data_IF_683378082359
#
_entry.id   IF_683378082359
#
_cell.length_a   1.000
_cell.length_b   1.000
_cell.length_c   1.000
_cell.angle_alpha   90.00
_cell.angle_beta   90.00
_cell.angle_gamma   90.00
#
_symmetry.space_group_name_H-M   'P 1'
#
loop_
_entity.id
_entity.type
_entity.pdbx_description
1 polymer ?
#
# COMPACT_ATOMS: atom_id res chain seq x y z
N UNK A 1 3.14 35.19 11.49
CA UNK A 1 1.87 35.18 11.30
C UNK A 1 1.87 33.39 11.72
N UNK A 2 1.76 32.66 12.89
CA UNK A 2 1.65 31.37 12.33
C UNK A 2 0.43 30.73 12.00
N UNK A 3 -0.15 30.50 10.71
CA UNK A 3 -1.30 29.94 10.28
C UNK A 3 -1.98 28.65 11.69
N UNK A 4 -2.66 28.39 11.65
CA UNK A 4 -2.98 27.09 12.56
C UNK A 4 -2.83 26.20 11.39
N UNK A 5 -2.27 24.84 11.45
CA UNK A 5 -2.32 23.92 10.62
C UNK A 5 -3.62 23.33 10.75
N UNK A 6 -3.46 23.32 9.49
CA UNK A 6 -5.07 22.07 9.41
C UNK A 6 -4.66 20.99 8.56
N UNK A 7 -5.28 19.56 8.68
CA UNK A 7 -4.75 18.37 7.63
C UNK A 7 -6.11 17.37 8.09
N UNK A 8 -6.58 16.31 7.42
CA UNK A 8 -7.63 15.58 6.88
C UNK A 8 -7.11 14.50 7.57
N UNK A 9 -7.43 14.16 8.72
CA UNK A 9 -7.79 12.78 9.35
C UNK A 9 -8.71 11.79 8.12
N UNK A 10 -8.14 10.92 8.17
CA UNK A 10 -8.94 9.70 7.60
C UNK A 10 -8.80 8.39 8.21
N UNK A 11 -9.98 7.84 9.79
CA UNK A 11 -9.67 6.57 9.85
C UNK A 11 -9.67 5.55 8.65
N UNK A 12 -9.63 4.26 9.44
CA UNK A 12 -9.45 2.90 7.92
C UNK A 12 -10.57 2.79 7.77
N UNK A 13 -12.09 3.09 8.28
CA UNK A 13 -13.29 3.36 7.66
C UNK A 13 -13.54 4.32 6.97
N UNK A 14 -13.10 5.48 7.01
CA UNK A 14 -13.03 6.45 5.72
C UNK A 14 -12.50 6.44 4.92
N UNK A 15 -11.46 5.36 5.01
CA UNK A 15 -10.64 5.32 3.32
C UNK A 15 -11.31 3.84 2.94
N UNK A 16 -12.10 3.43 3.36
CA UNK A 16 -12.95 2.20 2.90
C UNK A 16 -13.97 2.72 2.28
N UNK A 17 -14.39 4.04 3.08
CA UNK A 17 -16.03 4.06 2.21
C UNK A 17 -15.90 5.26 1.30
N UNK A 18 -14.69 5.39 0.92
CA UNK A 18 -13.97 6.24 -0.63
C UNK A 18 -14.42 5.06 -1.70
N UNK A 19 -14.44 4.02 -1.56
CA UNK A 19 -15.15 3.35 -2.30
C UNK A 19 -14.59 2.65 -3.52
N UNK A 20 -13.11 3.51 -3.47
CA UNK A 20 -11.66 2.59 -4.47
C UNK A 20 -11.21 1.53 -4.62
N UNK A 21 -11.57 1.44 -5.85
CA UNK A 21 -11.51 -0.30 -6.13
C UNK A 21 -10.35 -0.60 -6.40
N UNK A 22 -10.31 -1.93 -6.40
CA UNK A 22 -8.67 -2.61 -6.95
C UNK A 22 -8.30 -2.44 -8.26
N UNK A 23 -9.19 -1.93 -9.26
CA UNK A 23 -9.23 -1.76 -10.51
C UNK A 23 -8.20 -0.56 -10.05
N UNK A 24 -8.85 0.91 -9.62
CA UNK A 24 -8.37 2.23 -9.75
C UNK A 24 -7.00 1.99 -8.78
N UNK A 25 -6.87 0.87 -7.82
CA UNK A 25 -5.48 1.17 -7.42
C UNK A 25 -4.37 0.35 -8.12
N UNK A 26 -4.84 -0.65 -9.16
CA UNK A 26 -3.69 -1.23 -10.05
C UNK A 26 -3.42 -0.07 -11.19
N UNK A 27 -4.58 0.84 -11.36
CA UNK A 27 -4.08 1.68 -12.15
C UNK A 27 -3.24 3.01 -11.64
N UNK A 28 -3.45 3.29 -10.54
CA UNK A 28 -2.43 4.39 -9.62
C UNK A 28 -1.00 3.89 -9.58
N UNK A 29 -0.89 2.24 -9.33
CA UNK A 29 0.48 1.81 -9.50
C UNK A 29 1.14 1.69 -10.31
N UNK A 30 0.72 1.23 -11.63
CA UNK A 30 1.02 0.95 -12.28
C UNK A 30 1.93 2.19 -13.24
N UNK A 31 0.96 3.71 -13.06
CA UNK A 31 1.19 5.05 -13.26
C UNK A 31 2.41 4.91 -12.54
N UNK A 32 2.70 5.28 -11.07
CA UNK A 32 3.73 5.63 -10.36
C UNK A 32 5.19 4.47 -10.51
N UNK A 33 4.86 3.22 -10.79
CA UNK A 33 5.59 2.55 -11.63
C UNK A 33 6.71 3.28 -12.90
N UNK A 34 5.46 3.35 -13.82
CA UNK A 34 5.79 4.27 -14.91
C UNK A 34 6.80 5.58 -14.57
N UNK A 35 5.94 6.36 -13.73
CA UNK A 35 7.03 7.73 -13.10
C UNK A 35 8.07 7.51 -12.30
N UNK A 36 8.32 6.56 -11.84
CA UNK A 36 9.54 6.29 -11.41
C UNK A 36 10.55 5.45 -12.51
N UNK A 37 10.35 5.11 -13.53
CA UNK A 37 10.71 4.65 -14.17
C UNK A 37 11.60 6.12 -15.55
N UNK A 38 10.68 7.14 -15.70
CA UNK A 38 10.55 8.81 -15.68
C UNK A 38 12.09 8.97 -15.14
N UNK A 39 12.03 9.03 -13.82
CA UNK A 39 13.02 9.58 -12.85
C UNK A 39 12.09 10.81 -12.37
N UNK A 40 11.02 10.49 -12.13
CA UNK A 40 9.81 11.45 -11.48
C UNK A 40 9.73 11.58 -9.84
N UNK A 41 10.53 10.53 -9.60
CA UNK A 41 9.49 9.56 -8.10
C UNK A 41 11.21 9.46 -7.18
N UNK A 42 10.92 10.27 -6.41
CA UNK A 42 12.08 9.98 -5.38
C UNK A 42 11.57 9.37 -4.09
N UNK A 43 12.68 8.00 -4.18
CA UNK A 43 12.06 7.21 -3.07
C UNK A 43 13.45 6.98 -2.56
N UNK A 44 13.89 7.08 -1.70
CA UNK A 44 14.84 6.66 -0.32
C UNK A 44 14.62 5.87 0.23
N UNK A 45 15.76 5.25 0.71
CA UNK A 45 15.76 3.99 1.33
C UNK A 45 15.14 4.19 2.61
N UNK A 46 14.26 3.40 3.14
CA UNK A 46 13.04 3.01 3.93
C UNK A 46 14.34 3.27 5.50
N UNK A 47 13.88 3.87 6.02
CA UNK A 47 14.65 3.34 7.39
C UNK A 47 13.86 2.64 8.51
N UNK A 48 14.63 2.00 8.98
CA UNK A 48 14.42 0.25 9.96
C UNK A 48 14.65 0.99 11.44
N UNK A 49 13.36 0.84 12.42
CA UNK A 49 13.80 0.63 13.92
C UNK A 49 13.63 -0.83 14.01
N UNK A 50 14.51 -1.54 14.15
CA UNK A 50 14.54 -3.28 14.39
C UNK A 50 14.63 -3.16 16.04
N UNK A 51 13.69 -3.90 16.31
CA UNK A 51 12.91 -4.17 18.18
C UNK A 51 13.24 -5.49 18.17
N UNK A 52 14.33 -6.42 17.34
CA UNK A 52 14.64 -7.88 17.27
C UNK A 52 13.15 -8.26 16.52
N UNK A 53 12.80 -8.30 15.41
CA UNK A 53 12.18 -8.88 14.44
C UNK A 53 11.20 -10.13 15.02
N UNK A 54 12.58 -10.93 15.40
CA UNK A 54 11.45 -12.43 15.64
C UNK A 54 10.92 -12.56 16.97
N UNK A 55 11.26 -11.89 18.16
CA UNK A 55 10.69 -11.95 19.44
C UNK A 55 9.56 -10.93 19.23
N UNK A 56 9.83 -9.35 18.74
CA UNK A 56 8.94 -8.50 18.87
C UNK A 56 8.63 -7.92 17.32
N UNK A 57 9.23 -6.94 16.34
CA UNK A 57 9.12 -6.82 15.49
C UNK A 57 9.96 -5.81 15.30
N UNK A 58 9.60 -5.06 13.99
CA UNK A 58 10.00 -3.62 13.45
C UNK A 58 8.74 -2.76 13.21
N UNK A 59 9.46 -1.67 13.17
CA UNK A 59 8.89 -0.61 12.25
C UNK A 59 9.63 0.14 11.43
N UNK A 60 8.97 0.56 10.06
CA UNK A 60 9.75 1.49 8.96
C UNK A 60 9.07 2.72 8.33
N UNK A 61 9.75 3.83 8.19
CA UNK A 61 9.60 4.84 7.90
C UNK A 61 10.04 4.77 6.19
N UNK A 62 8.72 4.81 5.75
CA UNK A 62 8.95 5.11 4.12
C UNK A 62 8.72 6.24 3.38
N UNK A 63 9.40 7.39 3.50
CA UNK A 63 9.30 8.46 2.58
C UNK A 63 9.20 8.20 1.23
N UNK A 64 8.53 9.31 0.08
CA UNK A 64 8.64 9.16 -0.94
C UNK A 64 8.14 10.71 -1.19
N UNK A 65 8.51 11.29 -2.70
CA UNK A 65 7.77 11.85 -3.65
C UNK A 65 7.79 11.57 -4.81
N UNK A 66 6.38 12.14 -5.47
CA UNK A 66 5.86 11.65 -6.62
C UNK A 66 5.40 12.64 -7.15
N UNK A 67 6.24 13.05 -8.54
CA UNK A 67 5.64 13.91 -9.65
C UNK A 67 5.18 13.68 -10.44
N UNK A 68 5.10 14.78 -11.80
CA UNK A 68 4.04 14.59 -12.61
C UNK A 68 2.61 15.38 -12.21
N UNK A 69 1.56 14.86 -12.91
CA UNK A 69 0.22 15.31 -12.60
C UNK A 69 -0.10 15.35 -11.04
N UNK A 70 0.93 14.22 -9.98
CA UNK A 70 0.41 13.94 -8.71
C UNK A 70 1.22 15.51 -7.83
N UNK A 71 2.52 15.36 -8.13
CA UNK A 71 3.29 15.95 -7.39
C UNK A 71 3.10 16.62 -5.48
N UNK A 72 3.11 15.49 -4.85
CA UNK A 72 2.97 14.80 -3.63
C UNK A 72 4.08 14.12 -3.03
N UNK A 73 4.38 14.73 -1.26
CA UNK A 73 5.14 14.59 -0.55
C UNK A 73 4.67 13.71 0.24
N UNK A 74 4.69 12.16 0.57
CA UNK A 74 4.46 11.73 2.11
C UNK A 74 5.42 10.57 2.72
N UNK A 75 4.96 10.26 3.20
CA UNK A 75 5.46 8.95 4.23
C UNK A 75 4.36 7.92 4.78
N UNK A 76 4.62 6.50 4.67
CA UNK A 76 4.05 5.30 4.83
C UNK A 76 5.16 5.04 6.39
N UNK A 77 4.65 5.25 7.64
CA UNK A 77 5.10 4.74 8.87
C UNK A 77 4.33 3.54 9.05
N UNK A 78 4.74 1.97 8.58
CA UNK A 78 4.48 0.75 9.26
C UNK A 78 5.23 -0.12 10.36
N UNK A 79 4.15 -0.34 11.37
CA UNK A 79 4.72 -1.27 12.46
C UNK A 79 4.56 -3.03 11.41
N UNK A 80 5.65 -3.43 11.82
CA UNK A 80 5.09 -5.20 11.99
C UNK A 80 5.95 -6.33 12.69
N UNK A 81 5.00 -6.81 13.55
CA UNK A 81 4.97 -7.49 14.67
C UNK A 81 4.44 -9.08 14.35
N UNK A 82 5.16 -9.88 13.50
CA UNK A 82 5.14 -11.03 13.50
C UNK A 82 4.22 -11.90 14.77
N UNK A 83 4.88 -12.05 16.06
CA UNK A 83 3.86 -12.53 17.18
C UNK A 83 3.02 -12.11 17.58
N UNK A 84 2.34 -11.02 17.28
CA UNK A 84 1.07 -10.23 17.48
C UNK A 84 -0.34 -10.66 17.60
N UNK A 85 -0.21 -11.56 16.02
CA UNK A 85 -1.79 -12.12 15.68
C UNK A 85 -1.98 -13.23 16.89
N UNK A 86 -0.80 -14.38 17.36
CA UNK A 86 -0.67 -15.46 18.17
C UNK A 86 -0.71 -14.80 20.01
N UNK A 87 -0.12 -13.66 19.81
CA UNK A 87 0.05 -13.24 21.42
C UNK A 87 -0.85 -12.26 22.59
N UNK A 88 -1.46 -11.61 21.15
CA UNK A 88 -2.31 -10.38 21.06
C UNK A 88 -4.10 -10.82 20.06
N UNK A 89 -3.66 -11.68 19.80
CA UNK A 89 -5.09 -11.64 18.60
C UNK A 89 -5.06 -10.34 17.74
N UNK A 90 -4.35 -9.75 17.09
CA UNK A 90 -4.38 -8.57 16.49
C UNK A 90 -3.76 -8.35 15.35
N UNK A 91 -3.51 -7.72 14.46
CA UNK A 91 -3.01 -7.73 13.00
C UNK A 91 -1.27 -7.66 13.45
N UNK A 92 -0.84 -8.48 12.60
CA UNK A 92 0.77 -8.22 12.23
C UNK A 92 1.07 -7.09 12.05
N UNK A 93 0.52 -6.18 11.57
CA UNK A 93 0.99 -4.76 11.14
C UNK A 93 -0.11 -3.66 11.15
N UNK A 94 0.26 -2.58 11.07
CA UNK A 94 -0.30 -1.54 11.68
C UNK A 94 0.64 -0.19 11.00
N UNK A 95 -0.25 0.74 10.01
CA UNK A 95 0.36 1.80 9.41
C UNK A 95 -0.66 3.01 9.57
N UNK A 96 0.02 4.35 9.50
CA UNK A 96 -0.62 5.39 8.84
C UNK A 96 0.35 6.04 7.47
N UNK A 97 -0.57 6.91 6.98
CA UNK A 97 0.48 7.78 5.67
C UNK A 97 -0.02 9.12 6.28
N UNK A 98 1.27 9.68 5.79
CA UNK A 98 1.12 11.00 5.88
C UNK A 98 1.43 11.52 4.66
N UNK A 99 0.33 12.88 4.02
CA UNK A 99 0.63 13.64 2.93
C UNK A 99 0.97 14.76 3.02
N UNK A 100 1.89 15.68 2.58
CA UNK A 100 2.26 16.93 2.06
C UNK A 100 2.56 17.67 0.95
N UNK A 101 2.04 18.35 1.26
CA UNK A 101 2.44 19.68 -0.14
C UNK A 101 3.36 19.56 -0.22
N UNK A 102 4.11 19.06 -1.43
CA UNK A 102 5.70 19.07 -2.07
C UNK A 102 6.44 20.68 -2.04
N UNK A 103 5.47 21.85 -2.64
CA UNK A 103 6.25 22.90 -2.15
C UNK A 103 6.40 23.63 -0.94
N UNK A 104 5.10 23.53 -0.45
CA UNK A 104 5.52 24.29 1.01
C UNK A 104 5.84 23.35 2.28
N UNK A 105 5.40 22.25 2.42
CA UNK A 105 5.62 21.04 3.14
C UNK A 105 4.62 21.05 3.92
N UNK A 106 3.70 21.54 3.94
CA UNK A 106 2.50 21.84 4.81
C UNK A 106 1.66 20.35 4.66
N UNK A 107 1.20 19.98 6.14
CA UNK A 107 0.62 18.28 6.05
C UNK A 107 -0.51 18.50 5.42
N UNK A 108 -1.18 17.26 4.58
CA UNK A 108 -2.66 17.35 4.01
C UNK A 108 -3.35 16.63 4.87
N UNK A 109 -2.85 15.35 4.73
CA UNK A 109 -3.49 14.14 5.44
C UNK A 109 -3.02 13.03 6.28
N UNK A 110 -3.29 12.85 7.26
CA UNK A 110 -3.08 11.46 7.64
C UNK A 110 -4.20 10.50 7.72
N UNK A 111 -4.06 9.73 7.15
CA UNK A 111 -4.92 8.50 7.26
C UNK A 111 -4.36 6.98 7.58
N UNK A 112 -5.14 5.92 7.63
CA UNK A 112 -4.97 4.64 7.82
C UNK A 112 -3.84 4.18 6.58
N UNK A 113 -2.66 3.67 6.82
CA UNK A 113 -1.73 2.61 6.09
C UNK A 113 -2.07 1.47 5.76
N UNK A 114 -2.99 1.03 7.02
CA UNK A 114 -3.13 -0.19 7.18
C UNK A 114 -3.81 -1.00 5.88
N UNK A 115 -5.07 -0.24 5.38
CA UNK A 115 -5.51 -0.91 4.46
C UNK A 115 -5.17 -0.53 3.12
N UNK A 116 -4.74 0.85 3.09
CA UNK A 116 -3.75 1.30 2.20
C UNK A 116 -2.37 0.35 1.32
N UNK A 117 -1.92 -0.08 2.33
CA UNK A 117 -0.43 -0.79 1.78
C UNK A 117 -1.06 -2.33 1.41
N UNK A 118 -2.10 -2.56 2.05
CA UNK A 118 -2.35 -4.13 1.28
C UNK A 118 -2.92 -4.14 0.13
N UNK A 119 -4.06 -3.00 -0.49
CA UNK A 119 -4.78 -3.14 -1.32
C UNK A 119 -3.38 -2.70 -2.17
N UNK A 120 -2.37 -1.77 -2.01
CA UNK A 120 -1.25 -1.39 -3.34
C UNK A 120 -0.27 -2.44 -3.22
N UNK A 121 -0.45 -3.29 -2.16
CA UNK A 121 0.54 -4.53 -2.37
C UNK A 121 -0.06 -5.85 -3.52
N UNK A 122 -1.59 -5.70 -2.96
CA UNK A 122 -2.12 -6.52 -4.21
C UNK A 122 -2.05 -6.01 -5.77
N UNK A 123 -2.24 -4.83 -6.16
CA UNK A 123 -2.09 -3.89 -6.92
C UNK A 123 -1.14 -4.30 -7.26
N UNK A 124 0.21 -4.25 -7.04
CA UNK A 124 1.88 -4.40 -7.69
C UNK A 124 2.02 -5.90 -8.33
N UNK A 125 1.44 -6.73 -7.73
CA UNK A 125 0.95 -8.44 -8.35
C UNK A 125 0.04 -8.06 -9.86
N UNK A 126 -1.09 -7.23 -9.23
CA UNK A 126 -1.89 -6.87 -10.30
C UNK A 126 -1.43 -6.49 -11.63
N UNK A 127 -0.91 -5.55 -11.78
CA UNK A 127 0.31 -4.98 -12.66
C UNK A 127 1.26 -5.73 -13.28
N UNK A 128 2.02 -6.56 -12.50
CA UNK A 128 3.09 -8.30 -12.43
C UNK A 128 1.65 -8.74 -13.42
N UNK A 129 0.92 -9.28 -12.76
CA UNK A 129 -0.07 -10.51 -13.15
C UNK A 129 -0.34 -9.81 -14.89
N UNK A 130 -0.90 -8.39 -14.71
CA UNK A 130 -1.29 -7.60 -16.45
C UNK A 130 0.24 -8.11 -17.87
N UNK A 131 1.14 -7.41 -17.35
CA UNK A 131 1.77 -7.80 -18.26
C UNK A 131 2.69 -9.29 -18.57
N UNK A 132 3.12 -9.64 -17.68
CA UNK A 132 3.46 -11.32 -17.32
C UNK A 132 2.99 -11.95 -17.39
N UNK A 133 1.40 -12.98 -16.78
CA UNK A 133 0.81 -13.74 -17.26
C UNK A 133 0.21 -14.08 -18.30
N UNK A 134 -0.15 -15.23 -18.67
CA UNK A 134 -0.92 -15.62 -19.39
C UNK A 134 -2.14 -14.92 -19.26
N UNK A 135 -2.84 -14.08 -20.06
CA UNK A 135 -4.53 -13.50 -19.82
C UNK A 135 -5.27 -14.44 -19.92
N UNK A 136 -4.90 -15.54 -20.23
CA UNK A 136 -6.47 -16.93 -20.42
C UNK A 136 -6.18 -17.61 -19.45
N UNK A 137 -5.72 -17.08 -18.28
CA UNK A 137 -5.23 -18.00 -16.61
C UNK A 137 -6.40 -18.32 -15.87
N UNK A 138 -7.08 -19.14 -15.79
CA UNK A 138 -8.37 -19.91 -15.23
C UNK A 138 -8.16 -19.93 -13.31
N UNK A 139 -6.95 -20.26 -13.32
CA UNK A 139 -6.86 -20.58 -11.51
C UNK A 139 -5.52 -19.59 -11.11
N UNK A 140 -5.64 -19.47 -10.24
CA UNK A 140 -4.56 -18.43 -9.41
C UNK A 140 -4.24 -19.42 -8.23
N UNK A 141 -2.82 -19.58 -7.73
CA UNK A 141 -2.29 -20.44 -6.85
C UNK A 141 -1.68 -19.68 -5.85
N UNK A 142 -2.01 -20.05 -4.53
CA UNK A 142 -1.87 -18.67 -3.15
C UNK A 142 -1.53 -19.63 -2.08
N UNK A 143 -0.44 -19.25 -1.86
CA UNK A 143 0.39 -19.74 -0.56
C UNK A 143 0.21 -18.15 0.33
N UNK A 144 -0.33 -19.02 1.53
CA UNK A 144 -0.78 -18.45 2.77
C UNK A 144 -1.63 -17.39 2.72
N UNK A 145 -2.77 -17.57 4.19
CA UNK A 145 -3.63 -17.05 3.96
C UNK A 145 -3.98 -16.18 4.64
N UNK A 146 -3.50 -15.05 5.09
CA UNK A 146 -2.96 -14.26 5.71
C UNK A 146 -3.90 -12.88 5.15
N UNK A 147 -4.02 -12.03 5.71
CA UNK A 147 -4.66 -10.03 5.02
C UNK A 147 -3.98 -10.13 3.83
N UNK A 148 -2.75 -10.21 3.12
CA UNK A 148 -2.61 -10.22 2.08
C UNK A 148 -3.04 -11.13 1.09
N UNK A 149 -3.57 -12.11 1.70
CA UNK A 149 -4.07 -13.70 0.48
C UNK A 149 -5.28 -12.69 0.23
N UNK A 150 -6.24 -11.87 0.28
CA UNK A 150 -7.12 -11.68 0.42
C UNK A 150 -7.35 -10.35 -0.74
N UNK A 151 -5.95 -9.03 -0.58
CA UNK A 151 -6.03 -8.15 -1.42
C UNK A 151 -4.90 -8.81 -2.88
N UNK A 152 -4.65 -9.95 -2.71
CA UNK A 152 -3.33 -10.60 -3.82
C UNK A 152 -4.94 -11.29 -4.59
N UNK A 153 -5.95 -11.90 -4.16
CA UNK A 153 -6.91 -12.65 -5.06
C UNK A 153 -7.49 -11.45 -5.59
N UNK A 154 -7.92 -10.58 -5.04
CA UNK A 154 -8.49 -9.30 -6.00
C UNK A 154 -8.20 -8.59 -6.84
N UNK A 155 -6.57 -8.48 -6.94
CA UNK A 155 -5.52 -7.97 -7.59
C UNK A 155 -5.91 -9.19 -8.68
N UNK A 156 -5.30 -10.14 -8.94
CA UNK A 156 -5.73 -11.20 -9.66
C UNK A 156 -6.57 -11.21 -10.54
N UNK A 157 -8.01 -11.34 -10.28
CA UNK A 157 -9.27 -11.09 -10.47
C UNK A 157 -9.38 -9.35 -11.29
N UNK A 158 -9.18 -8.80 -10.56
CA UNK A 158 -9.13 -7.27 -11.62
C UNK A 158 -8.44 -7.51 -12.83
N UNK A 159 -6.87 -8.07 -12.77
CA UNK A 159 -5.83 -7.91 -13.61
C UNK A 159 -6.10 -8.97 -14.57
N UNK A 160 -6.92 -10.21 -14.84
CA UNK A 160 -6.71 -11.54 -15.17
C UNK A 160 -8.24 -11.44 -15.13
N UNK A 161 -9.28 -11.14 -15.72
CA UNK A 161 -10.73 -11.78 -15.41
C UNK A 161 -11.05 -13.27 -16.05
N UNK A 162 -10.23 -13.47 -16.29
CA UNK A 162 -10.68 -15.49 -17.02
C UNK A 162 -9.89 -16.05 -15.51
N UNK A 163 -9.12 -15.71 -14.07
CA UNK A 163 -9.07 -16.08 -12.83
C UNK A 163 -10.27 -16.51 -12.22
N UNK A 164 -11.21 -17.66 -12.19
CA UNK A 164 -12.34 -18.26 -11.81
C UNK A 164 -11.61 -19.00 -10.57
N UNK A 165 -11.03 -19.72 -10.11
CA UNK A 165 -10.95 -20.79 -9.35
C UNK A 165 -9.24 -20.05 -8.16
N UNK A 166 -9.26 -20.18 -6.96
CA UNK A 166 -7.83 -20.02 -6.67
C UNK A 166 -7.75 -21.26 -5.92
N UNK A 167 -6.12 -21.83 -5.91
CA UNK A 167 -6.20 -23.08 -4.88
C UNK A 167 -4.90 -22.78 -3.84
N UNK A 168 -4.66 -23.18 -2.79
CA UNK A 168 -3.68 -23.15 -2.06
C UNK A 168 -3.45 -24.46 -1.46
#
# INVERSE_FOLDING_TARGET
MTSKVEFLYLSQEDVRATGVTMSEVIRSVEMVLAYHDEGKVNLPSKVILDLNERERGRINAMPAYVGGEIEICGMKWIAGFPPDPVRFGIPRAHALIILNDSWTGVPLAVMDGTYISAMRTGAVTGVGAKYLANPDSEVAGMIGCGVQARTQIMAMRAAIPSVRLVKG
#
